data_IF_952161123960
#
_entry.id   IF_952161123960
#
_cell.length_a   1.000
_cell.length_b   1.000
_cell.length_c   1.000
_cell.angle_alpha   90.00
_cell.angle_beta   90.00
_cell.angle_gamma   90.00
#
_symmetry.space_group_name_H-M   'P 1'
#
loop_
_entity.id
_entity.type
_entity.pdbx_description
1 polymer ?
#
# COMPACT_ATOMS: atom_id res chain seq x y z
N UNK A 1 -34.13 -16.52 -3.28
CA UNK A 1 -33.67 -16.21 -2.34
C UNK A 1 -31.77 -16.18 -2.66
N UNK A 2 -31.46 -15.46 -2.82
CA UNK A 2 -29.48 -15.37 -2.68
C UNK A 2 -29.34 -16.78 -1.40
N UNK A 3 -28.60 -17.16 -2.21
CA UNK A 3 -28.21 -18.49 -1.17
C UNK A 3 -26.99 -17.62 -0.30
N UNK A 4 -27.34 -17.29 0.98
CA UNK A 4 -26.23 -16.66 1.90
C UNK A 4 -25.53 -18.06 2.13
N UNK A 5 -23.93 -17.60 2.18
CA UNK A 5 -22.97 -18.58 2.77
C UNK A 5 -23.01 -18.32 4.01
N UNK A 6 -23.14 -19.95 4.51
CA UNK A 6 -22.46 -20.06 6.38
C UNK A 6 -21.44 -18.98 6.66
N UNK A 7 -21.70 -18.64 7.62
CA UNK A 7 -20.86 -17.42 8.73
C UNK A 7 -19.36 -18.26 8.99
N UNK A 8 -18.28 -17.31 8.57
CA UNK A 8 -17.22 -18.70 8.92
C UNK A 8 -16.82 -18.63 10.57
N UNK A 9 -16.31 -19.67 11.09
CA UNK A 9 -16.21 -20.00 12.22
C UNK A 9 -15.58 -19.24 13.13
N UNK A 10 -16.19 -18.89 14.33
CA UNK A 10 -14.82 -17.72 15.14
C UNK A 10 -13.47 -17.84 15.30
N UNK A 11 -13.41 -18.95 15.51
CA UNK A 11 -12.08 -19.88 16.02
C UNK A 11 -10.98 -19.25 14.01
N UNK A 12 -11.72 -19.96 13.34
CA UNK A 12 -11.25 -19.65 12.14
C UNK A 12 -10.92 -18.05 11.89
N UNK A 13 -11.72 -17.40 12.20
CA UNK A 13 -11.29 -15.86 12.00
C UNK A 13 -10.64 -15.12 13.21
N UNK A 14 -10.61 -15.73 14.13
CA UNK A 14 -9.04 -15.28 14.92
C UNK A 14 -7.94 -15.47 14.62
N UNK A 15 -8.18 -17.17 13.99
CA UNK A 15 -6.29 -17.66 13.74
C UNK A 15 -6.42 -16.82 12.21
N UNK A 16 -7.08 -16.42 11.19
CA UNK A 16 -6.72 -15.39 10.29
C UNK A 16 -6.14 -14.06 10.56
N UNK A 17 -6.79 -13.26 11.58
CA UNK A 17 -6.07 -12.26 12.24
C UNK A 17 -5.08 -12.68 13.08
N UNK A 18 -4.55 -13.28 13.84
CA UNK A 18 -3.11 -13.62 14.29
C UNK A 18 -2.67 -13.86 13.37
N UNK A 19 -2.96 -14.40 11.96
CA UNK A 19 -1.83 -14.74 11.19
C UNK A 19 -1.20 -13.23 10.52
N UNK A 20 -2.22 -12.31 9.94
CA UNK A 20 -2.10 -11.06 10.02
C UNK A 20 -0.88 -10.14 11.19
N UNK A 21 -1.69 -10.31 11.91
CA UNK A 21 -0.79 -10.13 13.34
C UNK A 21 0.54 -10.21 13.48
N UNK A 22 0.96 -11.56 13.06
CA UNK A 22 2.11 -12.41 12.75
C UNK A 22 3.20 -11.83 11.68
N UNK A 23 2.18 -10.71 10.68
CA UNK A 23 2.83 -10.49 9.02
C UNK A 23 2.90 -10.65 8.14
N UNK A 24 1.60 -11.29 7.76
CA UNK A 24 1.57 -12.26 7.23
C UNK A 24 0.29 -11.36 6.10
N UNK A 25 0.34 -11.25 4.49
CA UNK A 25 -0.35 -10.30 3.33
C UNK A 25 -1.70 -10.54 3.55
N UNK A 26 -2.76 -10.14 4.08
CA UNK A 26 -4.25 -10.71 3.75
C UNK A 26 -4.39 -11.20 2.79
N UNK A 27 -3.77 -10.44 1.29
CA UNK A 27 -4.02 -11.22 0.18
C UNK A 27 -3.56 -12.35 -0.29
N UNK A 28 -2.29 -12.99 0.05
CA UNK A 28 -1.55 -14.13 0.34
C UNK A 28 -2.42 -15.11 0.99
N UNK A 29 -2.88 -14.63 2.23
CA UNK A 29 -3.86 -15.58 3.01
C UNK A 29 -5.22 -15.91 2.12
N UNK A 30 -5.63 -15.03 1.17
CA UNK A 30 -6.90 -15.22 0.67
C UNK A 30 -6.35 -16.36 -0.63
N UNK A 31 -5.22 -16.30 -1.05
CA UNK A 31 -5.08 -17.14 -2.04
C UNK A 31 -4.93 -18.59 -1.05
N UNK A 32 -4.16 -18.41 -0.25
CA UNK A 32 -3.98 -19.87 0.82
C UNK A 32 -5.97 -20.68 1.24
N UNK A 33 -6.48 -19.46 1.66
CA UNK A 33 -8.01 -20.12 2.57
C UNK A 33 -8.88 -19.02 1.51
N UNK A 34 -9.74 -19.64 1.81
CA UNK A 34 -11.18 -19.66 1.07
C UNK A 34 -11.51 -17.48 1.32
N UNK A 35 -11.90 -16.87 2.50
CA UNK A 35 -12.00 -15.73 2.56
C UNK A 35 -11.27 -14.96 1.77
N UNK A 36 -11.71 -13.69 1.29
CA UNK A 36 -11.13 -12.82 0.24
C UNK A 36 -10.03 -11.85 1.02
N UNK A 37 -9.22 -11.14 0.81
CA UNK A 37 -8.22 -10.36 1.79
C UNK A 37 -9.22 -9.08 2.03
N UNK A 38 -10.34 -8.97 1.43
CA UNK A 38 -11.00 -7.50 2.05
C UNK A 38 -11.65 -8.49 3.28
N UNK A 39 -12.21 -9.73 3.25
CA UNK A 39 -13.06 -10.14 4.16
C UNK A 39 -11.99 -10.34 5.34
N UNK A 40 -10.59 -10.86 4.97
CA UNK A 40 -9.95 -10.73 6.24
C UNK A 40 -9.12 -9.62 7.32
N UNK A 41 -9.28 -8.60 6.21
CA UNK A 41 -8.51 -7.08 6.75
C UNK A 41 -9.77 -6.26 7.62
N UNK A 42 -11.19 -7.04 7.45
CA UNK A 42 -12.35 -6.54 7.99
C UNK A 42 -12.58 -6.88 9.47
N UNK A 43 -12.10 -8.52 9.50
CA UNK A 43 -12.13 -8.77 10.73
C UNK A 43 -10.76 -8.36 11.61
N UNK A 44 -9.74 -8.08 11.49
CA UNK A 44 -8.94 -7.68 11.93
C UNK A 44 -9.56 -6.30 12.75
N UNK A 45 -9.86 -5.01 12.00
CA UNK A 45 -10.49 -4.25 12.23
C UNK A 45 -11.83 -4.00 13.10
N UNK A 46 -12.60 -5.63 13.18
CA UNK A 46 -13.33 -6.06 14.06
C UNK A 46 -12.74 -6.20 15.60
N UNK A 47 -11.47 -6.94 15.40
CA UNK A 47 -11.18 -7.46 16.46
C UNK A 47 -9.69 -6.14 17.31
N UNK A 48 -9.55 -5.07 16.39
CA UNK A 48 -8.62 -4.19 16.68
C UNK A 48 -9.56 -3.39 17.51
N UNK A 49 -10.85 -3.28 17.10
CA UNK A 49 -12.07 -2.09 17.56
C UNK A 49 -12.71 -2.96 18.84
N UNK A 50 -12.39 -3.96 19.44
CA UNK A 50 -12.87 -5.02 20.43
C UNK A 50 -11.92 -4.74 21.68
N UNK A 51 -10.75 -4.94 20.98
CA UNK A 51 -9.08 -4.64 22.39
C UNK A 51 -8.94 -3.68 22.78
N UNK A 52 -10.07 -2.39 22.31
CA UNK A 52 -9.58 -1.22 23.14
C UNK A 52 -8.07 -0.57 22.46
N UNK A 53 -7.56 -1.07 21.15
CA UNK A 53 -6.41 -1.01 20.66
C UNK A 53 -7.35 0.52 19.55
N UNK A 54 -7.55 1.40 20.29
CA UNK A 54 -7.55 2.67 19.51
C UNK A 54 -6.45 3.09 19.52
N UNK A 55 -5.35 3.11 18.21
CA UNK A 55 -4.93 3.98 17.46
C UNK A 55 -6.05 5.08 17.57
N UNK A 56 -5.68 6.50 18.36
CA UNK A 56 -6.34 7.56 18.35
C UNK A 56 -7.02 7.70 16.77
N UNK A 57 -8.65 7.52 17.30
CA UNK A 57 -9.24 7.77 16.02
C UNK A 57 -10.03 8.63 16.41
N UNK A 58 -9.58 9.59 15.73
CA UNK A 58 -10.00 10.98 15.74
C UNK A 58 -11.35 11.16 14.88
N UNK A 59 -12.94 11.33 15.55
CA UNK A 59 -14.03 11.59 14.81
C UNK A 59 -13.93 11.67 13.38
N UNK A 60 -14.08 11.16 12.52
CA UNK A 60 -13.74 10.78 10.52
C UNK A 60 -12.77 10.12 10.02
N UNK A 61 -12.22 8.82 11.07
CA UNK A 61 -12.06 8.05 10.53
C UNK A 61 -12.76 6.74 10.34
N UNK A 62 -13.73 6.58 9.17
CA UNK A 62 -14.63 5.41 8.62
C UNK A 62 -13.66 4.48 7.91
N UNK A 63 -14.17 3.26 8.23
CA UNK A 63 -13.13 1.92 7.75
C UNK A 63 -13.21 2.23 6.56
N UNK A 64 -11.33 2.15 6.48
CA UNK A 64 -11.02 2.68 4.62
C UNK A 64 -11.05 3.79 3.83
N UNK A 65 -10.35 4.21 4.04
CA UNK A 65 -10.55 5.66 3.11
C UNK A 65 -11.68 5.90 2.75
N UNK A 66 -12.27 7.40 3.08
CA UNK A 66 -13.73 7.68 2.45
C UNK A 66 -13.38 8.17 0.91
N UNK A 67 -14.34 8.22 0.15
CA UNK A 67 -14.09 7.88 -1.59
C UNK A 67 -13.35 9.56 -1.81
N UNK A 68 -13.47 10.81 -0.83
CA UNK A 68 -12.79 11.69 -1.39
C UNK A 68 -11.17 11.26 -1.12
N UNK A 69 -10.90 11.04 0.22
CA UNK A 69 -9.52 10.96 0.70
C UNK A 69 -8.98 9.66 -0.42
N UNK A 70 -9.52 8.72 -1.28
CA UNK A 70 -8.98 7.52 -1.85
C UNK A 70 -9.01 8.53 -3.66
N UNK A 71 -9.80 9.77 -3.79
CA UNK A 71 -9.77 10.63 -4.98
C UNK A 71 -8.21 11.32 -4.76
N UNK A 72 -7.87 11.71 -4.05
CA UNK A 72 -6.74 12.70 -3.54
C UNK A 72 -6.00 11.98 -3.46
N UNK A 73 -5.83 10.54 -2.91
CA UNK A 73 -4.44 9.60 -2.79
C UNK A 73 -4.45 8.87 -4.32
N UNK A 74 -5.05 9.04 -5.20
CA UNK A 74 -5.45 8.75 -6.71
C UNK A 74 -4.19 9.50 -7.35
N UNK A 75 -4.86 11.03 -7.10
CA UNK A 75 -4.08 11.97 -7.75
C UNK A 75 -2.58 12.78 -7.41
N UNK A 76 -2.46 12.53 -6.03
CA UNK A 76 -1.55 12.82 -5.38
C UNK A 76 0.15 11.42 -5.60
N UNK A 77 -0.57 10.65 -5.93
CA UNK A 77 0.26 9.29 -6.86
C UNK A 77 0.20 9.61 -8.39
N UNK A 78 -0.56 9.90 -9.27
CA UNK A 78 -0.13 10.36 -10.47
C UNK A 78 0.59 11.43 -10.33
N UNK A 79 0.34 12.80 -9.86
CA UNK A 79 1.26 13.71 -9.77
C UNK A 79 2.76 13.36 -9.05
N UNK A 80 2.93 12.31 -8.52
CA UNK A 80 4.23 11.71 -7.77
C UNK A 80 4.83 11.20 -8.68
N UNK A 81 4.24 10.25 -9.41
CA UNK A 81 4.69 9.43 -11.01
C UNK A 81 5.12 11.26 -11.64
N UNK A 82 4.46 11.92 -12.24
CA UNK A 82 5.11 13.16 -13.23
C UNK A 82 5.84 13.48 -12.66
N UNK A 83 6.19 14.57 -11.22
CA UNK A 83 7.02 14.56 -10.78
C UNK A 83 8.93 13.71 -10.98
N UNK A 84 8.42 12.29 -10.51
CA UNK A 84 9.25 11.51 -10.36
C UNK A 84 10.18 11.88 -12.26
N UNK A 85 9.16 11.68 -13.01
CA UNK A 85 9.70 11.52 -14.01
C UNK A 85 10.23 13.11 -15.19
N UNK A 86 9.76 14.03 -14.20
CA UNK A 86 10.25 15.27 -14.94
C UNK A 86 11.83 15.14 -13.82
N UNK A 87 11.53 15.09 -12.85
CA UNK A 87 13.60 14.63 -11.84
C UNK A 87 14.21 14.01 -13.09
N UNK A 88 13.71 12.72 -13.39
CA UNK A 88 14.84 11.81 -14.10
C UNK A 88 14.74 12.39 -15.58
N UNK A 89 14.26 13.46 -16.10
CA UNK A 89 14.23 14.03 -17.38
C UNK A 89 15.19 15.26 -17.29
N UNK A 90 15.02 15.75 -16.33
CA UNK A 90 16.02 16.72 -15.61
C UNK A 90 17.46 16.66 -15.34
N UNK A 91 17.51 15.43 -14.65
CA UNK A 91 18.83 14.75 -14.15
C UNK A 91 19.56 14.06 -15.32
N UNK A 92 19.37 13.57 -16.04
CA UNK A 92 19.32 13.02 -17.28
C UNK A 92 20.00 14.02 -18.38
N UNK A 93 19.36 15.49 -18.44
CA UNK A 93 19.43 16.78 -18.77
C UNK A 93 20.91 17.02 -18.50
N UNK A 94 20.67 17.40 -17.11
CA UNK A 94 22.19 18.00 -16.36
C UNK A 94 23.06 17.22 -16.35
N UNK A 95 22.82 15.67 -16.31
CA UNK A 95 24.37 14.87 -16.59
C UNK A 95 24.70 15.05 -18.35
N UNK A 96 24.40 15.11 -19.08
CA UNK A 96 24.50 14.91 -20.30
C UNK A 96 24.94 16.16 -20.63
N UNK A 97 24.43 17.20 -20.29
CA UNK A 97 25.28 18.67 -20.37
C UNK A 97 26.44 18.95 -19.75
N UNK A 98 26.62 18.41 -18.21
CA UNK A 98 28.08 18.18 -17.09
C UNK A 98 29.29 17.56 -18.44
N UNK A 99 28.71 16.62 -19.14
CA UNK A 99 29.70 15.78 -20.06
C UNK A 99 30.18 16.64 -21.34
N UNK A 100 29.07 17.35 -21.83
CA UNK A 100 29.34 18.10 -22.91
C UNK A 100 30.16 19.27 -22.79
N UNK A 101 30.02 19.59 -21.44
CA UNK A 101 30.77 21.50 -21.02
C UNK A 101 31.38 20.78 -20.35
N UNK A 102 32.38 19.87 -20.22
CA UNK A 102 33.71 19.78 -19.38
C UNK A 102 34.14 19.88 -18.35
N UNK A 103 33.13 19.55 -17.54
CA UNK A 103 33.01 19.73 -16.21
C UNK A 103 33.21 18.53 -15.28
N UNK A 104 32.97 17.35 -15.81
CA UNK A 104 33.18 16.60 -15.49
C UNK A 104 34.76 15.93 -16.48
N UNK A 105 36.18 15.51 -16.02
CA UNK A 105 37.02 15.36 -16.37
C UNK A 105 37.02 13.93 -17.49
N UNK A 106 37.47 13.88 -18.73
CA UNK A 106 36.89 12.50 -19.65
C UNK A 106 38.51 12.03 -18.87
N UNK A 107 37.89 11.05 -18.31
CA UNK A 107 38.43 9.82 -17.50
C UNK A 107 38.98 8.82 -18.87
N UNK A 108 40.12 9.42 -19.60
CA UNK A 108 41.43 8.00 -20.47
C UNK A 108 40.39 6.78 -20.83
N UNK A 109 40.39 6.40 -22.20
CA UNK A 109 41.02 4.66 -22.29
C UNK A 109 41.89 4.90 -21.80
N UNK A 110 41.91 3.02 -21.67
CA UNK A 110 43.47 2.19 -21.06
C UNK A 110 43.38 1.23 -20.60
N UNK A 111 43.19 0.15 -21.42
CA UNK A 111 43.66 -1.23 -21.08
C UNK A 111 42.73 -2.34 -20.16
#
# INVERSE_FOLDING_TARGET
MPKTRPAYPAEFRRQMVDLVRAGRDPTDLAREFEPSGQTIRNWVAEVDRGEGRREEKLPGADPGLTTAERDELVRLRRENRQLKLERDILSRATAWFARETGVLPSGSSGS
#
